data_IF_441435960437
#
_entry.id   IF_441435960437
#
_cell.length_a   1.000
_cell.length_b   1.000
_cell.length_c   1.000
_cell.angle_alpha   90.00
_cell.angle_beta   90.00
_cell.angle_gamma   90.00
#
_symmetry.space_group_name_H-M   'P 1'
#
loop_
_entity.id
_entity.type
_entity.pdbx_description
1 polymer ?
#
# COMPACT_ATOMS: atom_id res chain seq x y z
N UNK A 1 7.59 -8.05 28.91
CA UNK A 1 6.57 -8.08 27.88
C UNK A 1 5.51 -6.81 27.45
N UNK A 2 6.62 -6.24 27.19
CA UNK A 2 5.94 -4.59 27.04
C UNK A 2 6.06 -3.91 25.93
N UNK A 3 6.69 -4.89 24.52
CA UNK A 3 7.04 -3.70 23.55
C UNK A 3 5.65 -3.87 21.97
N UNK A 4 5.11 -5.12 22.26
CA UNK A 4 3.82 -4.98 21.06
C UNK A 4 2.80 -4.28 21.26
N UNK A 5 2.36 -3.77 22.79
CA UNK A 5 1.04 -2.76 23.27
C UNK A 5 1.36 -1.51 22.73
N UNK A 6 2.73 -0.68 22.11
CA UNK A 6 2.60 0.32 21.91
C UNK A 6 2.94 0.18 20.07
N UNK A 7 3.11 -0.96 19.67
CA UNK A 7 3.17 -0.93 17.89
C UNK A 7 1.64 -0.54 17.42
N UNK A 8 2.08 0.26 16.50
CA UNK A 8 1.10 0.85 15.55
C UNK A 8 0.57 -0.10 14.48
N UNK A 9 -0.37 -0.45 13.99
CA UNK A 9 -0.62 -1.31 13.13
C UNK A 9 0.38 -1.41 11.73
N UNK A 10 0.53 -0.05 11.60
CA UNK A 10 1.38 -0.08 10.25
C UNK A 10 3.02 -0.25 10.54
N UNK A 11 2.91 -0.13 11.84
CA UNK A 11 5.08 -0.71 12.72
C UNK A 11 4.96 -1.80 12.42
N UNK A 12 3.08 -2.85 12.26
CA UNK A 12 3.46 -4.33 12.32
C UNK A 12 3.52 -4.65 10.87
N UNK A 13 3.13 -3.88 10.35
CA UNK A 13 3.29 -4.08 8.70
C UNK A 13 4.39 -3.81 7.46
N UNK A 14 4.78 -2.74 8.72
CA UNK A 14 6.02 -2.55 7.76
C UNK A 14 7.34 -3.33 8.39
N UNK A 15 6.79 -4.03 9.16
CA UNK A 15 8.21 -5.04 10.12
C UNK A 15 7.79 -6.34 9.20
N UNK A 16 6.89 -6.75 8.84
CA UNK A 16 6.57 -7.56 8.47
C UNK A 16 4.69 -8.05 7.66
N UNK A 17 4.82 -7.45 6.40
CA UNK A 17 4.26 -7.49 5.50
C UNK A 17 2.85 -8.72 5.72
N UNK A 18 3.27 -10.04 6.21
CA UNK A 18 2.69 -11.18 6.41
C UNK A 18 1.25 -10.44 7.22
N UNK A 19 1.80 -9.84 8.13
CA UNK A 19 0.67 -9.36 9.03
C UNK A 19 -0.18 -8.07 8.42
N UNK A 20 -0.49 -7.44 6.89
CA UNK A 20 -2.04 -7.02 6.66
C UNK A 20 -2.47 -8.35 6.26
N UNK A 21 -2.17 -9.57 5.80
CA UNK A 21 -3.25 -10.49 5.92
C UNK A 21 -3.77 -10.83 6.95
N UNK A 22 -2.91 -10.65 7.89
CA UNK A 22 -4.08 -11.15 9.11
C UNK A 22 -5.11 -9.61 9.84
N UNK A 23 -4.42 -8.67 9.36
CA UNK A 23 -5.30 -7.74 9.71
C UNK A 23 -6.32 -6.96 8.70
N UNK A 24 -6.27 -7.51 7.26
CA UNK A 24 -7.35 -7.38 6.48
C UNK A 24 -8.32 -8.96 6.77
N UNK A 25 -7.76 -10.46 7.31
CA UNK A 25 -8.77 -10.79 7.91
C UNK A 25 -10.06 -10.43 9.14
N UNK A 26 -9.43 -9.25 9.91
CA UNK A 26 -10.15 -9.02 11.07
C UNK A 26 -10.73 -7.54 11.07
N UNK A 27 -10.44 -7.19 9.43
CA UNK A 27 -10.91 -5.91 8.58
C UNK A 27 -10.45 -4.47 9.54
N UNK A 28 -9.09 -4.64 9.76
CA UNK A 28 -8.18 -3.29 10.04
C UNK A 28 -7.74 -2.91 9.32
N UNK A 29 -7.86 -1.34 9.41
CA UNK A 29 -7.32 -0.59 8.02
C UNK A 29 -5.86 -0.18 8.57
N UNK A 30 -4.93 -1.03 8.21
CA UNK A 30 -3.59 -0.92 8.23
C UNK A 30 -2.80 0.26 7.32
N UNK A 31 -3.43 0.39 6.54
CA UNK A 31 -2.97 1.15 4.95
C UNK A 31 -3.12 2.59 5.41
N UNK A 32 -4.86 3.21 5.44
CA UNK A 32 -5.09 4.38 5.74
C UNK A 32 -4.69 4.73 6.69
N UNK A 33 -4.89 3.77 8.05
CA UNK A 33 -5.13 4.05 9.18
C UNK A 33 -4.14 3.32 10.37
N UNK A 34 -2.93 2.57 9.66
CA UNK A 34 -1.81 2.39 10.02
C UNK A 34 -1.49 3.29 11.59
N UNK A 35 -1.35 4.62 11.63
CA UNK A 35 -1.02 5.08 12.82
C UNK A 35 -1.61 4.97 14.22
N UNK A 36 -2.79 4.13 14.18
CA UNK A 36 -3.50 3.69 15.41
C UNK A 36 -2.74 2.57 15.98
N UNK A 37 -2.41 2.54 17.60
CA UNK A 37 -2.11 1.03 18.07
C UNK A 37 -2.85 0.02 18.04
N UNK A 38 -2.67 -1.32 18.43
CA UNK A 38 -3.40 -2.46 18.33
C UNK A 38 -4.67 -2.28 19.38
N UNK A 39 -3.95 -2.13 20.53
CA UNK A 39 -4.72 -1.74 21.87
C UNK A 39 -6.63 -0.40 20.94
N UNK A 40 -6.10 0.23 20.34
CA UNK A 40 -7.30 1.10 19.96
C UNK A 40 -7.63 0.78 19.23
N UNK A 41 -7.11 -0.37 18.21
CA UNK A 41 -8.45 -1.04 17.22
C UNK A 41 -8.82 -2.18 18.00
N UNK A 42 -8.37 -2.86 18.35
CA UNK A 42 -8.73 -3.65 19.41
C UNK A 42 -10.07 -3.42 20.03
N UNK A 43 -10.27 -2.42 20.71
CA UNK A 43 -10.81 -1.61 21.57
C UNK A 43 -12.61 -1.19 20.72
N UNK A 44 -12.19 -0.57 19.58
CA UNK A 44 -13.20 -0.02 18.98
C UNK A 44 -13.43 -0.97 17.96
N UNK A 45 -13.15 -1.75 17.98
CA UNK A 45 -13.64 -3.35 17.37
C UNK A 45 -14.37 -4.71 18.26
N UNK A 46 -14.34 -4.07 19.09
CA UNK A 46 -14.60 -5.19 20.25
C UNK A 46 -14.06 -6.58 20.33
N UNK A 47 -12.31 -6.17 19.65
CA UNK A 47 -11.38 -7.57 19.76
C UNK A 47 -10.55 -8.07 21.03
N UNK A 48 -10.58 -8.81 20.92
CA UNK A 48 -9.51 -9.62 22.40
C UNK A 48 -8.22 -9.23 21.84
N UNK A 49 -7.09 -8.32 22.51
CA UNK A 49 -5.90 -8.12 22.07
C UNK A 49 -5.19 -9.20 22.07
N UNK A 50 -5.26 -9.76 23.30
CA UNK A 50 -4.07 -11.19 23.70
C UNK A 50 -4.33 -12.06 22.72
N UNK A 51 -5.74 -12.42 22.18
CA UNK A 51 -5.68 -12.91 21.19
C UNK A 51 -5.05 -12.69 19.44
N UNK A 52 -5.42 -11.45 19.72
CA UNK A 52 -4.85 -10.92 18.57
C UNK A 52 -3.25 -10.57 18.23
N UNK A 53 -2.13 -10.19 19.60
CA UNK A 53 -1.52 -10.14 19.65
C UNK A 53 -0.19 -11.95 19.72
N UNK A 54 -1.04 -12.73 20.25
CA UNK A 54 -0.61 -13.98 19.55
C UNK A 54 -0.77 -14.61 18.64
N UNK A 55 -1.88 -14.12 17.44
CA UNK A 55 -2.10 -14.46 15.82
C UNK A 55 -0.59 -13.80 15.25
N UNK A 56 -0.41 -11.94 16.35
CA UNK A 56 0.38 -12.03 15.33
C UNK A 56 1.89 -12.37 15.13
N UNK A 57 2.06 -12.81 17.16
CA UNK A 57 3.31 -13.69 16.85
C UNK A 57 3.01 -14.57 16.38
N UNK A 58 2.59 -15.62 16.17
CA UNK A 58 2.38 -16.84 15.12
C UNK A 58 3.33 -16.29 13.72
N UNK A 59 2.20 -15.16 12.95
CA UNK A 59 2.75 -14.79 11.91
C UNK A 59 4.37 -14.32 11.76
N UNK A 60 5.02 -13.59 12.85
CA UNK A 60 6.17 -13.26 12.89
C UNK A 60 7.07 -14.67 13.49
N UNK A 61 6.52 -15.48 14.09
CA UNK A 61 7.48 -16.56 14.23
C UNK A 61 7.59 -17.44 13.19
N UNK A 62 6.68 -17.56 12.33
CA UNK A 62 6.98 -18.16 10.66
C UNK A 62 8.02 -18.24 10.07
N UNK A 63 8.97 -19.33 10.02
CA UNK A 63 10.27 -19.28 9.36
C UNK A 63 10.24 -18.67 7.88
N UNK A 64 9.96 -17.32 7.36
CA UNK A 64 9.97 -17.17 6.01
C UNK A 64 11.41 -16.84 5.63
N UNK A 65 12.22 -17.32 4.47
CA UNK A 65 13.39 -17.01 4.38
C UNK A 65 13.57 -15.51 3.68
N UNK A 66 13.98 -14.59 4.18
CA UNK A 66 14.81 -13.76 3.67
C UNK A 66 13.77 -12.62 3.07
N UNK A 67 12.93 -11.97 3.51
CA UNK A 67 11.59 -11.09 3.48
C UNK A 67 12.68 -9.72 3.39
N UNK A 68 12.53 -8.80 2.32
CA UNK A 68 13.49 -7.57 2.19
C UNK A 68 12.87 -6.64 3.78
N UNK A 69 13.42 -5.95 3.65
CA UNK A 69 13.65 -5.15 4.99
C UNK A 69 13.81 -3.67 4.79
N UNK A 70 12.42 -3.13 4.07
CA UNK A 70 11.87 -1.80 3.61
C UNK A 70 12.31 -0.96 4.59
N UNK A 71 12.18 -1.30 5.91
CA UNK A 71 12.66 -0.05 6.87
C UNK A 71 14.15 0.30 7.00
N UNK A 72 14.69 -0.20 6.28
CA UNK A 72 16.31 -0.23 6.21
C UNK A 72 16.41 0.83 4.81
N UNK A 73 15.53 0.91 4.34
CA UNK A 73 15.75 0.96 2.84
C UNK A 73 15.71 3.06 3.02
N UNK A 74 17.05 3.91 2.26
CA UNK A 74 16.82 5.12 2.02
C UNK A 74 15.33 5.74 1.61
N UNK A 75 15.00 6.91 1.73
CA UNK A 75 13.66 7.22 0.83
C UNK A 75 14.04 6.84 -0.19
N UNK A 76 15.22 7.35 -1.40
CA UNK A 76 15.43 7.49 -2.60
C UNK A 76 15.27 5.85 -2.95
N UNK A 77 16.35 5.14 -2.23
CA UNK A 77 15.78 3.43 -2.91
C UNK A 77 14.53 2.97 -2.42
N UNK A 78 13.51 3.30 -1.60
CA UNK A 78 12.28 3.05 -1.49
C UNK A 78 11.42 3.28 -2.54
N UNK A 79 12.00 4.74 -3.31
CA UNK A 79 10.79 5.19 -3.97
C UNK A 79 11.57 4.70 -5.69
N UNK A 80 12.94 4.14 -5.79
CA UNK A 80 13.06 3.18 -6.97
C UNK A 80 12.97 1.68 -7.24
N UNK A 81 12.16 1.36 -5.64
CA UNK A 81 12.11 0.16 -5.75
C UNK A 81 10.20 0.14 -5.79
N UNK A 82 9.22 0.91 -5.81
CA UNK A 82 8.64 1.40 -5.98
C UNK A 82 8.26 1.62 -7.39
N UNK A 83 8.46 2.29 -7.91
CA UNK A 83 8.92 2.88 -9.55
C UNK A 83 9.00 1.31 -10.22
N UNK A 84 10.27 1.07 -10.01
CA UNK A 84 10.44 -0.36 -10.99
C UNK A 84 9.26 -1.34 -10.65
N UNK A 85 9.36 -1.56 -9.93
CA UNK A 85 8.60 -2.50 -9.07
C UNK A 85 6.97 -3.17 -8.92
N UNK A 86 6.46 -1.82 -8.97
CA UNK A 86 5.07 -1.26 -8.79
C UNK A 86 4.63 -0.78 -10.24
N UNK A 87 4.66 1.07 -10.15
CA UNK A 87 4.43 1.58 -10.97
C UNK A 87 4.51 0.74 -12.57
N UNK A 88 6.11 0.10 -13.00
CA UNK A 88 6.31 -0.42 -14.22
C UNK A 88 5.22 -1.99 -14.22
N UNK A 89 4.81 -2.02 -13.06
CA UNK A 89 3.99 -3.41 -13.36
C UNK A 89 2.61 -3.02 -13.42
N UNK A 90 1.86 -1.71 -13.01
CA UNK A 90 0.42 -1.48 -13.34
C UNK A 90 0.68 -0.48 -14.64
N UNK A 91 1.65 0.12 -15.08
CA UNK A 91 1.37 0.54 -16.68
C UNK A 91 1.43 -0.16 -17.56
N UNK A 92 2.22 -1.28 -17.36
CA UNK A 92 2.52 -2.08 -18.72
C UNK A 92 1.16 -3.23 -18.33
N UNK A 93 0.32 -3.76 -17.52
CA UNK A 93 -0.55 -4.85 -17.17
C UNK A 93 -2.06 -4.12 -17.50
N UNK A 94 -2.16 -3.17 -16.89
CA UNK A 94 -3.46 -2.11 -17.30
C UNK A 94 -3.70 -2.07 -19.02
N UNK A 95 -3.31 -1.98 -19.83
CA UNK A 95 -3.50 -2.07 -21.67
C UNK A 95 -3.87 -3.31 -21.51
N UNK A 96 -2.96 -4.18 -21.15
CA UNK A 96 -3.30 -5.68 -21.23
C UNK A 96 -4.70 -6.39 -20.76
N UNK A 97 -4.87 -6.01 -19.45
CA UNK A 97 -6.37 -6.46 -18.84
C UNK A 97 -7.70 -5.47 -19.75
N UNK A 98 -7.50 -4.33 -19.78
CA UNK A 98 -8.30 -3.30 -20.60
C UNK A 98 -8.47 -4.06 -22.31
N UNK A 99 -7.31 -4.66 -22.80
CA UNK A 99 -8.00 -5.19 -24.30
C UNK A 99 -8.49 -6.96 -23.82
N UNK A 100 -8.31 -7.36 -22.52
CA UNK A 100 -8.81 -8.68 -22.81
C UNK A 100 -10.56 -8.52 -22.14
N UNK A 101 -10.85 -7.19 -21.36
CA UNK A 101 -12.05 -7.32 -20.77
C UNK A 101 -13.11 -6.54 -21.78
N UNK A 102 -12.67 -5.56 -23.13
CA UNK A 102 -13.13 -5.77 -24.00
C UNK A 102 -13.58 -6.96 -25.03
N UNK A 103 -12.48 -7.87 -25.22
CA UNK A 103 -12.65 -8.74 -25.87
C UNK A 103 -13.61 -10.31 -24.88
N UNK A 104 -14.07 -9.82 -24.01
CA UNK A 104 -15.08 -10.39 -22.95
C UNK A 104 -16.04 -9.84 -23.48
N UNK A 105 -16.28 -9.00 -22.83
CA UNK A 105 -17.77 -8.05 -23.46
C UNK A 105 -17.93 -8.21 -24.56
N UNK A 106 -17.12 -8.31 -25.83
CA UNK A 106 -17.38 -8.44 -26.97
C UNK A 106 -17.96 -9.57 -27.50
N UNK A 107 -17.21 -10.87 -26.65
CA UNK A 107 -18.00 -12.33 -27.14
C UNK A 107 -18.82 -12.68 -25.92
N UNK A 108 -18.78 -12.20 -24.60
CA UNK A 108 -19.64 -12.64 -23.80
C UNK A 108 -20.84 -11.67 -23.18
N UNK A 109 -20.60 -10.76 -23.76
CA UNK A 109 -21.60 -9.66 -23.20
C UNK A 109 -22.76 -9.80 -23.32
N UNK A 110 -23.21 -9.96 -24.49
CA UNK A 110 -25.06 -10.46 -24.08
C UNK A 110 -25.49 -11.82 -23.43
N UNK A 111 -24.79 -12.24 -23.39
CA UNK A 111 -25.22 -13.79 -22.13
C UNK A 111 -24.63 -13.34 -20.67
N UNK A 112 -23.60 -12.53 -20.63
CA UNK A 112 -23.11 -11.84 -19.42
C UNK A 112 -23.02 -10.24 -19.10
N UNK A 113 -24.49 -9.02 -18.77
CA UNK A 113 -24.10 -8.02 -19.34
C UNK A 113 -23.63 -7.24 -18.17
N UNK A 114 -23.21 -8.30 -16.74
CA UNK A 114 -22.35 -7.69 -15.69
C UNK A 114 -20.96 -7.55 -16.43
N UNK A 115 -20.71 -7.77 -17.35
CA UNK A 115 -19.64 -7.69 -18.07
C UNK A 115 -18.76 -6.22 -18.51
N UNK A 116 -20.00 -5.80 -19.20
CA UNK A 116 -20.01 -4.43 -18.92
C UNK A 116 -19.77 -3.18 -17.73
N UNK A 117 -20.28 -3.64 -16.95
CA UNK A 117 -20.31 -3.43 -15.68
C UNK A 117 -18.94 -3.15 -15.29
N UNK A 118 -18.22 -4.19 -15.25
CA UNK A 118 -17.07 -4.11 -14.67
C UNK A 118 -15.63 -3.90 -15.74
N UNK A 119 -15.86 -3.67 -17.19
CA UNK A 119 -15.26 -3.55 -17.71
C UNK A 119 -15.27 -1.92 -17.55
N UNK A 120 -16.49 -1.31 -17.25
CA UNK A 120 -16.28 -0.04 -17.10
C UNK A 120 -15.76 0.88 -15.76
N UNK A 121 -16.11 0.05 -14.86
CA UNK A 121 -15.54 -0.12 -13.33
C UNK A 121 -13.76 0.34 -13.32
N UNK A 122 -13.62 -1.23 -14.40
CA UNK A 122 -11.89 -1.12 -14.20
C UNK A 122 -11.56 -0.06 -15.02
N UNK A 123 -12.22 0.50 -16.03
CA UNK A 123 -11.47 1.58 -16.55
C UNK A 123 -11.27 2.72 -15.77
N UNK A 124 -12.31 3.50 -15.17
CA UNK A 124 -12.44 4.22 -13.97
C UNK A 124 -11.46 4.15 -12.98
N UNK A 125 -11.57 3.11 -12.78
CA UNK A 125 -10.35 2.88 -11.30
C UNK A 125 -8.72 2.52 -12.19
N UNK A 126 -8.76 2.17 -13.39
CA UNK A 126 -7.00 2.06 -13.74
C UNK A 126 -7.08 3.35 -14.41
N UNK A 127 -7.66 4.57 -14.36
CA UNK A 127 -7.36 5.53 -15.15
C UNK A 127 -7.13 6.36 -13.46
N UNK A 128 -7.67 6.55 -12.62
CA UNK A 128 -7.78 6.87 -11.73
C UNK A 128 -6.46 6.92 -10.79
N UNK A 129 -5.70 5.47 -11.02
CA UNK A 129 -4.62 4.79 -10.26
C UNK A 129 -3.39 5.12 -11.03
N UNK A 130 -3.72 5.32 -12.73
CA UNK A 130 -2.47 5.76 -13.32
C UNK A 130 -2.72 7.39 -13.20
N UNK A 131 -3.54 7.95 -13.34
CA UNK A 131 -3.06 9.27 -13.03
C UNK A 131 -2.73 9.41 -11.38
N UNK A 132 -2.84 8.59 -10.27
CA UNK A 132 -2.25 9.11 -9.15
C UNK A 132 -0.53 8.67 -9.03
N UNK A 133 0.07 7.29 -9.60
CA UNK A 133 0.95 7.67 -9.82
C UNK A 133 2.16 8.42 -10.73
N UNK A 134 1.05 8.98 -11.57
CA UNK A 134 1.91 10.31 -12.44
C UNK A 134 1.91 11.09 -11.54
N UNK A 135 1.46 11.93 -10.87
CA UNK A 135 1.52 12.79 -9.55
C UNK A 135 2.28 12.49 -8.36
N UNK A 136 2.93 11.51 -8.00
CA UNK A 136 3.67 10.66 -7.44
C UNK A 136 4.91 10.84 -7.98
N UNK A 137 4.95 9.89 -9.03
CA UNK A 137 6.32 10.42 -9.82
C UNK A 137 6.71 11.91 -10.27
N UNK A 138 5.89 12.55 -11.04
CA UNK A 138 6.35 14.17 -11.24
C UNK A 138 6.41 15.28 -10.44
N UNK A 139 5.85 14.70 -8.87
CA UNK A 139 5.26 15.87 -7.66
C UNK A 139 5.96 15.48 -6.64
N UNK A 140 5.66 14.35 -6.23
CA UNK A 140 5.83 14.10 -5.03
C UNK A 140 7.19 13.27 -4.18
N UNK A 141 7.39 12.26 -5.36
CA UNK A 141 8.77 11.30 -5.72
C UNK A 141 9.55 12.54 -5.55
N UNK A 142 9.89 13.08 -6.29
CA UNK A 142 11.02 14.78 -6.92
C UNK A 142 10.88 15.52 -5.28
N UNK A 143 10.04 15.59 -4.77
CA UNK A 143 9.70 16.79 -3.30
C UNK A 143 10.64 15.84 -2.43
N UNK A 144 10.26 14.43 -1.85
CA UNK A 144 11.09 13.42 -1.09
C UNK A 144 12.72 13.37 -1.24
N UNK A 145 12.58 13.47 -2.58
CA UNK A 145 14.45 13.36 -2.80
C UNK A 145 14.54 14.47 -2.44
N UNK A 146 14.14 15.47 -2.46
CA UNK A 146 14.82 17.19 -2.34
C UNK A 146 14.62 17.18 -1.11
N UNK A 147 13.56 16.45 0.12
CA UNK A 147 13.90 16.60 0.93
C UNK A 147 15.08 15.77 1.42
N UNK A 148 15.11 14.45 1.58
CA UNK A 148 16.11 14.29 1.64
C UNK A 148 17.23 14.17 1.61
N UNK A 149 17.62 15.29 0.31
CA UNK A 149 18.32 15.87 0.28
C UNK A 149 19.16 17.13 1.23
N UNK A 150 18.08 17.82 1.43
CA UNK A 150 17.98 19.14 2.20
C UNK A 150 18.48 18.38 3.46
N UNK A 151 17.95 17.49 4.47
CA UNK A 151 17.89 16.84 5.52
C UNK A 151 19.71 16.79 5.70
N UNK A 152 19.95 16.20 4.62
CA UNK A 152 21.57 15.30 4.59
C UNK A 152 22.64 16.87 4.43
N UNK A 153 22.48 17.85 3.97
CA UNK A 153 23.14 19.04 4.23
C UNK A 153 22.75 20.21 4.58
N UNK A 154 21.60 19.54 5.66
CA UNK A 154 21.76 20.98 7.06
C UNK A 154 20.82 22.31 6.43
N UNK A 155 19.63 22.47 4.98
CA UNK A 155 19.33 23.10 4.26
C UNK A 155 17.88 22.67 4.65
N UNK A 156 17.39 24.17 4.68
CA UNK A 156 16.10 24.36 5.15
C UNK A 156 14.95 24.12 3.75
N UNK A 157 14.31 23.41 3.94
CA UNK A 157 13.22 23.42 2.82
C UNK A 157 11.79 24.34 2.72
N UNK A 158 11.55 24.88 1.38
CA UNK A 158 10.10 25.59 0.97
C UNK A 158 9.00 24.62 1.01
N UNK A 159 7.87 24.76 2.17
CA UNK A 159 7.05 24.14 1.92
C UNK A 159 6.12 23.50 0.04
N UNK A 160 5.73 22.48 -0.28
CA UNK A 160 5.76 22.11 -1.04
C UNK A 160 4.38 22.79 -1.48
N UNK A 161 4.14 23.50 -2.93
CA UNK A 161 2.86 24.51 -3.38
C UNK A 161 1.72 23.24 -3.53
N UNK A 162 1.96 21.97 -3.59
CA UNK A 162 0.94 20.95 -3.67
C UNK A 162 0.36 20.39 -2.09
N UNK A 163 -0.76 20.46 -2.30
CA UNK A 163 -1.71 20.07 -0.91
C UNK A 163 -1.64 18.82 -0.92
N UNK A 164 -2.47 17.71 -0.47
CA UNK A 164 -2.68 16.34 -0.37
C UNK A 164 -2.17 15.78 -1.88
N UNK A 165 -1.33 14.45 -2.13
CA UNK A 165 -1.13 14.13 -3.74
C UNK A 165 -2.15 13.04 -3.36
#
# INVERSE_FOLDING_TARGET
MDTLQKNTIGEFVAQDFRTAALFSKYKIDFCCKGNKTLDEVCEAKGLDVNKMENEINAVLNTNSSSEIDFKSFSPNLLIDYILETHHEYIESKTPVLLMYLDKLCKVHGERHPELFEINNLFKIASSELLNHLQKEEVVLFPFIKTMTNAIKNNETIQQPGFGTV
#
